data_IF_097196323990
#
_entry.id   IF_097196323990
#
_cell.length_a   1.000
_cell.length_b   1.000
_cell.length_c   1.000
_cell.angle_alpha   90.00
_cell.angle_beta   90.00
_cell.angle_gamma   90.00
#
_symmetry.space_group_name_H-M   'P 1'
#
loop_
_entity.id
_entity.type
_entity.pdbx_description
1 polymer ?
#
# COMPACT_ATOMS: atom_id res chain seq x y z
N UNK A 1 -2.91 10.00 9.45
CA UNK A 1 -3.18 8.45 9.18
C UNK A 1 -1.54 7.96 8.42
N UNK A 2 -1.12 7.20 9.59
CA UNK A 2 0.33 6.49 9.15
C UNK A 2 0.05 5.10 8.39
N UNK A 3 1.02 4.96 7.67
CA UNK A 3 1.83 3.35 6.79
C UNK A 3 1.22 2.23 7.46
N UNK A 4 1.54 2.55 8.97
CA UNK A 4 1.12 1.61 9.98
C UNK A 4 -0.40 0.63 10.31
N UNK A 5 -1.09 1.55 9.80
CA UNK A 5 -2.71 1.59 10.12
C UNK A 5 -3.20 1.11 8.58
N UNK A 6 -2.59 0.79 7.66
CA UNK A 6 -3.29 0.12 6.55
C UNK A 6 -3.16 -1.36 6.35
N UNK A 7 -2.49 -1.86 7.07
CA UNK A 7 -2.48 -3.54 7.50
C UNK A 7 -1.54 -4.38 7.07
N UNK A 8 -0.71 -3.40 6.29
CA UNK A 8 0.74 -4.38 6.25
C UNK A 8 1.36 -4.68 6.93
N UNK A 9 2.56 -5.78 6.24
CA UNK A 9 3.64 -7.03 7.13
C UNK A 9 4.88 -5.46 7.78
N UNK A 10 5.09 -5.66 8.92
CA UNK A 10 6.46 -5.33 9.51
C UNK A 10 7.11 -4.56 8.34
N UNK A 11 7.77 -5.63 7.87
CA UNK A 11 9.66 -5.51 6.46
C UNK A 11 8.79 -5.10 5.60
N UNK A 12 7.47 -4.53 5.26
CA UNK A 12 6.72 -3.76 4.22
C UNK A 12 6.96 -2.24 4.70
N UNK A 13 6.70 -2.33 5.83
CA UNK A 13 6.91 -0.79 6.99
C UNK A 13 7.79 -1.19 7.05
N UNK A 14 9.36 -1.40 7.61
CA UNK A 14 10.57 -0.91 6.92
C UNK A 14 10.96 -0.29 6.19
N UNK A 15 10.69 -1.38 5.07
CA UNK A 15 11.08 -0.85 3.91
C UNK A 15 10.52 0.59 2.94
N UNK A 16 9.21 0.78 3.28
CA UNK A 16 8.63 2.35 3.26
C UNK A 16 9.09 3.47 4.27
N UNK A 17 9.36 2.96 5.14
CA UNK A 17 10.19 3.99 5.70
C UNK A 17 11.80 4.53 5.30
N UNK A 18 12.52 3.21 5.55
CA UNK A 18 13.40 3.44 4.45
C UNK A 18 13.54 3.96 3.52
N UNK A 19 13.23 4.31 2.61
CA UNK A 19 12.55 4.53 1.20
C UNK A 19 12.04 6.53 1.29
N UNK A 20 12.10 6.79 2.61
CA UNK A 20 11.39 7.97 2.83
C UNK A 20 9.76 8.25 2.51
N UNK A 21 9.06 7.08 3.47
CA UNK A 21 7.60 7.23 3.02
C UNK A 21 6.98 7.64 4.47
N UNK A 22 6.78 9.02 4.48
CA UNK A 22 6.60 9.57 5.93
C UNK A 22 4.85 9.08 6.17
N UNK A 23 4.34 9.51 5.43
CA UNK A 23 2.47 9.18 5.51
C UNK A 23 1.99 8.83 4.12
N UNK A 24 1.32 8.03 4.53
CA UNK A 24 0.17 7.59 2.87
C UNK A 24 -0.59 8.78 2.30
N UNK A 25 -0.25 8.86 0.84
CA UNK A 25 -1.06 9.40 0.19
C UNK A 25 -2.83 9.39 0.02
N UNK A 26 -3.31 10.16 -0.14
CA UNK A 26 -5.45 9.74 -0.20
C UNK A 26 -5.32 8.74 -0.74
N UNK A 27 -4.76 8.28 -2.15
CA UNK A 27 -5.00 7.23 -2.97
C UNK A 27 -4.42 5.77 -2.52
N UNK A 28 -3.78 5.73 -1.94
CA UNK A 28 -2.84 4.59 -1.05
C UNK A 28 -3.85 4.37 0.39
N UNK A 29 -4.13 5.23 1.19
CA UNK A 29 -4.82 5.09 2.74
C UNK A 29 -6.18 4.43 2.04
N UNK A 30 -6.78 4.98 0.74
CA UNK A 30 -7.98 4.29 0.33
C UNK A 30 -7.94 2.74 -0.39
N UNK A 31 -6.83 2.48 -1.03
CA UNK A 31 -6.70 1.29 -2.11
C UNK A 31 -6.06 0.39 -1.12
N UNK A 32 -4.94 0.63 -0.34
CA UNK A 32 -4.29 -0.51 0.64
C UNK A 32 -5.07 -1.79 0.81
N UNK A 33 -5.96 -1.17 2.27
CA UNK A 33 -6.79 -2.10 2.76
C UNK A 33 -7.68 -2.56 1.81
N UNK A 34 -7.99 -2.20 0.87
CA UNK A 34 -9.14 -2.68 0.19
C UNK A 34 -8.75 -3.85 -0.57
N UNK A 35 -7.68 -4.19 -1.23
CA UNK A 35 -6.60 -4.72 -2.12
C UNK A 35 -6.15 -6.02 -1.10
N UNK A 36 -5.58 -5.97 0.39
CA UNK A 36 -5.30 -6.29 1.44
C UNK A 36 -6.39 -7.43 1.49
N UNK A 37 -7.47 -6.67 1.45
CA UNK A 37 -9.00 -7.89 1.75
C UNK A 37 -9.39 -8.56 0.38
N UNK A 38 -8.44 -8.68 -0.54
CA UNK A 38 -8.84 -9.53 -2.15
C UNK A 38 -9.99 -9.00 -2.46
N UNK A 39 -10.44 -8.14 -2.70
CA UNK A 39 -11.27 -6.98 -3.61
C UNK A 39 -10.96 -6.29 -4.52
N UNK A 40 -11.73 -6.73 -5.74
CA UNK A 40 -11.43 -5.59 -6.77
C UNK A 40 -11.62 -4.42 -6.71
N UNK A 41 -10.50 -3.87 -7.16
CA UNK A 41 -10.79 -2.10 -7.40
C UNK A 41 -11.02 -1.40 -8.48
N UNK A 42 -11.99 0.08 -8.84
CA UNK A 42 -11.35 0.70 -9.41
C UNK A 42 -11.05 2.06 -9.11
N UNK A 43 -9.82 2.64 -9.21
CA UNK A 43 -9.31 3.76 -8.32
C UNK A 43 -8.87 4.78 -9.89
N UNK A 44 -9.09 5.58 -9.64
CA UNK A 44 -8.67 7.25 -10.34
C UNK A 44 -8.19 8.21 -9.51
N UNK A 45 -6.79 8.83 -10.00
CA UNK A 45 -6.24 9.77 -9.39
C UNK A 45 -5.21 10.28 -10.48
N UNK A 46 -4.76 11.34 -9.98
CA UNK A 46 -3.30 11.99 -10.86
C UNK A 46 -1.87 11.71 -11.06
N UNK A 47 -1.38 11.23 -12.19
CA UNK A 47 0.20 10.64 -11.91
C UNK A 47 0.80 11.69 -11.02
N UNK A 48 1.34 11.07 -10.48
CA UNK A 48 2.51 11.50 -9.05
C UNK A 48 1.51 11.74 -7.88
N UNK A 49 0.57 11.31 -7.95
CA UNK A 49 -0.14 10.46 -6.46
C UNK A 49 0.16 9.48 -5.68
N UNK A 50 1.02 8.60 -6.38
CA UNK A 50 1.37 7.55 -5.19
C UNK A 50 0.34 5.96 -5.91
N UNK A 51 0.09 5.91 -7.14
CA UNK A 51 -1.13 4.64 -7.16
C UNK A 51 -0.45 3.97 -8.20
N UNK A 52 1.38 3.82 -8.22
CA UNK A 52 2.05 2.83 -8.64
C UNK A 52 1.97 1.86 -7.03
N UNK A 53 2.35 2.72 -5.84
CA UNK A 53 2.76 2.25 -4.55
C UNK A 53 1.35 1.45 -4.05
N UNK A 54 0.25 2.13 -4.08
CA UNK A 54 -0.93 2.03 -3.84
C UNK A 54 -1.58 0.69 -4.00
N UNK A 55 -0.68 0.20 -5.28
CA UNK A 55 -1.16 -1.13 -5.96
C UNK A 55 -0.13 -1.99 -5.67
N UNK A 56 1.10 -1.63 -5.33
CA UNK A 56 2.38 -2.74 -5.47
C UNK A 56 2.61 -3.05 -3.72
N UNK A 57 1.86 -1.84 -2.74
CA UNK A 57 2.58 -2.51 -1.87
C UNK A 57 1.69 -3.62 -1.04
N UNK A 58 0.14 -3.59 -1.35
CA UNK A 58 -0.44 -4.90 -1.24
C UNK A 58 -0.15 -6.27 -1.63
N UNK A 59 0.28 -6.19 -3.07
CA UNK A 59 0.48 -7.18 -3.80
C UNK A 59 1.68 -7.97 -3.56
N UNK A 60 2.75 -7.07 -3.49
CA UNK A 60 3.96 -7.65 -2.38
C UNK A 60 3.37 -8.30 -1.23
N UNK A 61 2.76 -7.83 -0.28
CA UNK A 61 1.78 -8.07 0.88
C UNK A 61 1.50 -9.13 0.42
N UNK A 62 0.12 -9.72 -0.44
CA UNK A 62 -0.34 -11.23 -0.62
C UNK A 62 0.87 -12.01 -2.01
N UNK A 63 1.82 -11.64 -2.36
CA UNK A 63 2.30 -12.54 -3.34
C UNK A 63 3.26 -12.77 -2.07
N UNK A 64 4.11 -12.31 -1.49
CA UNK A 64 5.06 -12.79 -0.60
C UNK A 64 4.50 -14.07 0.55
N UNK A 65 3.38 -14.43 0.54
CA UNK A 65 2.22 -15.15 1.37
C UNK A 65 3.18 -16.75 1.53
N UNK A 66 3.50 -17.33 0.18
CA UNK A 66 3.53 -18.37 -0.19
C UNK A 66 5.33 -19.02 0.41
N UNK A 67 5.38 -19.17 1.17
CA UNK A 67 6.27 -20.23 1.64
C UNK A 67 5.81 -20.96 3.61
#
# INVERSE_FOLDING_TARGET
MSFTQLGLRLELLKAVKSKGYNAPTPIQAKAIPVILAGRDILARAQTGTGKTDAFALPMVAILSQKS
#
